data_IF_119575612580
#
_entry.id   IF_119575612580
#
_cell.length_a   1.000
_cell.length_b   1.000
_cell.length_c   1.000
_cell.angle_alpha   90.00
_cell.angle_beta   90.00
_cell.angle_gamma   90.00
#
_symmetry.space_group_name_H-M   'P 1'
#
loop_
_entity.id
_entity.type
_entity.pdbx_description
1 polymer ?
#
# COMPACT_ATOMS: atom_id res chain seq x y z
N UNK A 1 -3.42 17.75 11.73
CA UNK A 1 -5.11 18.65 10.97
C UNK A 1 -4.95 19.15 10.48
N UNK A 2 -4.11 19.55 10.44
CA UNK A 2 -4.06 21.12 9.43
C UNK A 2 -4.02 20.79 7.72
N UNK A 3 -3.63 19.60 7.61
CA UNK A 3 -3.05 19.60 5.93
C UNK A 3 -4.57 19.24 5.07
N UNK A 4 -6.07 18.59 5.99
CA UNK A 4 -6.86 18.02 5.12
C UNK A 4 -8.20 18.68 5.93
N UNK A 5 -8.03 19.35 7.14
CA UNK A 5 -9.07 19.40 7.62
C UNK A 5 -8.44 20.95 8.40
N UNK A 6 -10.15 21.73 8.83
CA UNK A 6 -10.27 23.50 9.65
C UNK A 6 -9.34 22.84 11.01
N UNK A 7 -8.66 21.62 11.42
CA UNK A 7 -8.62 21.61 12.99
C UNK A 7 -7.22 21.48 12.84
N UNK A 8 -6.79 22.06 13.93
CA UNK A 8 -5.21 22.33 14.35
C UNK A 8 -4.32 21.22 15.08
N UNK A 9 -3.16 20.86 15.16
CA UNK A 9 -2.16 20.13 15.99
C UNK A 9 -2.29 18.88 15.85
N UNK A 10 -1.36 18.01 16.34
CA UNK A 10 -1.02 16.87 16.20
C UNK A 10 -2.90 15.65 16.14
N UNK A 11 -3.02 14.42 15.30
CA UNK A 11 -4.08 14.08 15.80
C UNK A 11 -4.02 13.24 17.06
N UNK A 12 -3.10 12.54 17.54
CA UNK A 12 -2.77 12.04 18.57
C UNK A 12 -3.31 12.39 19.76
N UNK A 13 -3.36 14.12 20.04
CA UNK A 13 -3.67 14.70 20.78
C UNK A 13 -5.33 14.82 20.99
N UNK A 14 -6.16 14.37 19.99
CA UNK A 14 -7.59 14.52 19.66
C UNK A 14 -8.48 13.43 20.21
N UNK A 15 -9.44 13.67 21.13
CA UNK A 15 -10.22 12.01 21.18
C UNK A 15 -10.86 12.37 19.65
N UNK A 16 -11.10 10.25 19.62
CA UNK A 16 -11.87 10.01 18.25
C UNK A 16 -13.49 10.80 18.39
N UNK A 17 -14.17 11.15 19.40
CA UNK A 17 -15.10 12.31 18.92
C UNK A 17 -15.09 13.73 18.41
N UNK A 18 -13.79 14.07 19.29
CA UNK A 18 -13.56 15.31 18.63
C UNK A 18 -12.77 15.72 17.16
N UNK A 19 -12.60 14.39 16.71
CA UNK A 19 -11.86 14.23 15.34
C UNK A 19 -12.66 13.94 14.41
N UNK A 20 -14.06 13.30 14.63
CA UNK A 20 -15.41 13.07 14.25
C UNK A 20 -16.00 14.51 13.74
N UNK A 21 -15.76 15.90 14.50
CA UNK A 21 -16.67 16.87 14.55
C UNK A 21 -15.91 17.27 13.07
N UNK A 22 -14.35 17.31 12.83
CA UNK A 22 -13.81 17.77 11.60
C UNK A 22 -14.48 17.82 10.37
N UNK A 23 -13.97 18.70 9.10
CA UNK A 23 -14.15 18.43 8.00
C UNK A 23 -13.30 18.22 7.20
N UNK A 24 -13.55 16.55 6.88
CA UNK A 24 -11.88 15.91 6.05
C UNK A 24 -12.07 16.46 4.69
N UNK A 25 -13.18 16.44 4.14
CA UNK A 25 -13.38 18.21 2.96
C UNK A 25 -12.58 19.16 3.03
N UNK A 26 -12.26 19.65 3.74
CA UNK A 26 -12.28 20.79 3.66
C UNK A 26 -10.73 21.59 3.40
N UNK A 27 -9.72 20.56 3.31
CA UNK A 27 -8.71 21.08 2.81
C UNK A 27 -8.13 20.65 1.36
N UNK A 28 -9.31 19.91 1.35
CA UNK A 28 -9.30 19.12 -0.74
C UNK A 28 -9.57 19.80 -1.49
N UNK A 29 -8.71 19.32 -2.47
CA UNK A 29 -8.43 20.40 -3.57
C UNK A 29 -7.63 20.22 -4.96
N UNK A 30 -7.84 19.69 -5.82
CA UNK A 30 -7.52 19.62 -7.10
C UNK A 30 -6.29 20.52 -7.78
N UNK A 31 -6.55 21.83 -7.72
CA UNK A 31 -6.04 23.10 -8.93
C UNK A 31 -5.05 23.46 -7.81
N UNK A 32 -4.28 23.37 -6.94
CA UNK A 32 -3.59 23.54 -5.98
C UNK A 32 -3.96 24.75 -5.05
N UNK A 33 -5.39 24.78 -4.50
CA UNK A 33 -5.97 25.63 -3.62
C UNK A 33 -7.06 26.47 -4.51
N UNK A 34 -6.85 26.61 -5.93
CA UNK A 34 -7.94 27.54 -6.30
C UNK A 34 -9.65 27.26 -5.79
N UNK A 35 -9.65 26.08 -5.76
CA UNK A 35 -11.10 25.66 -5.70
C UNK A 35 -10.91 24.69 -4.41
N UNK A 36 -12.04 24.81 -3.76
CA UNK A 36 -12.42 23.23 -2.46
C UNK A 36 -13.95 22.49 -2.70
N UNK A 37 -13.96 21.73 -3.58
CA UNK A 37 -15.31 21.24 -4.25
C UNK A 37 -15.65 20.49 -2.85
N UNK A 38 -15.29 20.14 -2.01
CA UNK A 38 -15.56 19.34 -0.47
C UNK A 38 -15.70 20.13 0.74
N UNK A 39 -15.18 21.01 0.65
CA UNK A 39 -15.46 21.97 2.02
C UNK A 39 -16.82 21.85 2.22
N UNK A 40 -17.02 21.97 3.73
CA UNK A 40 -18.18 21.81 4.51
C UNK A 40 -19.66 20.36 3.76
N UNK A 41 -18.74 19.33 3.10
CA UNK A 41 -19.65 18.16 2.77
C UNK A 41 -18.77 17.16 3.57
N UNK A 42 -17.81 17.04 4.02
CA UNK A 42 -17.08 16.25 5.11
C UNK A 42 -17.32 16.06 6.52
N UNK A 43 -18.06 17.21 7.19
CA UNK A 43 -18.10 17.23 8.82
C UNK A 43 -18.72 15.73 8.96
N UNK A 44 -18.57 15.21 10.01
CA UNK A 44 -18.88 13.71 10.51
C UNK A 44 -18.24 12.72 10.03
N UNK A 45 -17.59 12.80 8.81
CA UNK A 45 -17.31 11.81 7.95
C UNK A 45 -15.67 11.50 8.17
N UNK A 46 -14.96 11.50 9.09
CA UNK A 46 -13.76 11.27 9.58
C UNK A 46 -14.32 9.51 10.00
N UNK A 47 -13.58 8.62 9.28
CA UNK A 47 -13.38 6.91 9.89
C UNK A 47 -12.32 6.83 10.80
N UNK A 48 -13.36 5.51 11.95
CA UNK A 48 -12.34 4.78 12.57
C UNK A 48 -11.87 3.88 11.71
N UNK A 49 -10.40 3.58 11.95
CA UNK A 49 -10.19 1.74 11.22
C UNK A 49 -11.18 0.51 11.16
N UNK A 50 -12.09 0.75 12.66
CA UNK A 50 -13.23 0.08 13.02
C UNK A 50 -14.25 -0.04 12.11
N UNK A 51 -14.87 1.67 12.00
CA UNK A 51 -15.69 1.76 11.14
C UNK A 51 -15.35 0.88 9.15
N UNK A 52 -13.71 1.38 9.26
CA UNK A 52 -13.59 0.83 7.39
C UNK A 52 -14.08 -0.52 7.51
N UNK A 53 -13.14 -1.32 8.67
CA UNK A 53 -13.33 -2.82 8.76
C UNK A 53 -14.84 -3.19 8.72
N UNK A 54 -15.46 -2.65 9.23
CA UNK A 54 -16.77 -3.15 9.66
C UNK A 54 -17.76 -3.32 8.44
N UNK A 55 -17.26 -1.82 7.69
CA UNK A 55 -18.41 -1.90 6.25
C UNK A 55 -17.71 -1.95 5.35
N UNK A 56 -16.07 -3.01 4.85
CA UNK A 56 -15.57 -3.55 4.35
C UNK A 56 -14.93 -4.80 4.64
N UNK A 57 -15.64 -5.61 4.56
CA UNK A 57 -15.16 -6.83 5.86
C UNK A 57 -14.20 -7.92 5.09
N UNK A 58 -14.73 -7.57 4.03
CA UNK A 58 -13.25 -8.93 2.68
C UNK A 58 -12.84 -8.07 1.19
N UNK A 59 -12.72 -6.33 2.64
CA UNK A 59 -12.00 -5.77 0.96
C UNK A 59 -10.51 -6.00 1.44
N UNK A 60 -9.43 -6.01 0.81
CA UNK A 60 -8.13 -5.22 1.16
C UNK A 60 -7.64 -3.82 1.57
N UNK A 61 -7.08 -3.86 2.51
CA UNK A 61 -6.17 -2.79 2.68
C UNK A 61 -5.36 -2.85 3.11
N UNK A 62 -4.23 -1.54 2.69
CA UNK A 62 -2.66 -1.50 3.43
C UNK A 62 -2.82 -0.30 3.94
N UNK A 63 -2.64 -0.46 5.24
CA UNK A 63 -2.73 -0.08 5.92
C UNK A 63 -1.64 0.93 6.90
N UNK A 64 -1.62 2.18 6.59
CA UNK A 64 -0.13 2.83 7.32
C UNK A 64 0.33 3.33 8.32
N UNK A 65 1.11 2.84 9.39
CA UNK A 65 1.32 3.55 10.17
C UNK A 65 2.36 4.95 10.09
N UNK A 66 2.22 5.82 10.62
CA UNK A 66 2.27 7.44 9.81
C UNK A 66 3.59 8.03 11.01
N UNK A 67 3.37 7.61 11.82
CA UNK A 67 4.81 7.15 12.75
C UNK A 67 5.94 6.15 12.90
N UNK A 68 6.67 6.81 13.39
CA UNK A 68 8.15 5.80 13.49
C UNK A 68 8.41 5.74 15.33
N UNK A 69 7.08 5.41 15.81
CA UNK A 69 6.68 5.17 17.50
C UNK A 69 6.49 3.54 17.56
N UNK A 70 7.15 2.77 18.38
CA UNK A 70 6.72 1.32 17.87
C UNK A 70 5.35 1.57 19.02
N UNK A 71 5.00 1.93 19.92
CA UNK A 71 4.00 2.00 20.54
C UNK A 71 2.35 2.32 19.83
N UNK A 72 2.51 3.14 18.45
CA UNK A 72 1.51 2.54 18.09
C UNK A 72 1.48 1.17 16.93
N UNK A 73 2.75 0.45 16.95
CA UNK A 73 2.31 -0.36 15.93
C UNK A 73 1.92 -1.56 17.32
N UNK A 74 2.00 -1.06 18.13
CA UNK A 74 1.66 -2.24 19.55
C UNK A 74 0.28 -1.92 19.87
N UNK A 75 -0.16 -0.91 20.16
CA UNK A 75 -1.49 -0.67 19.99
C UNK A 75 -2.18 -0.59 18.25
N UNK A 76 -2.06 -0.75 16.99
CA UNK A 76 -2.63 -1.03 15.71
C UNK A 76 -2.71 -3.02 15.94
N UNK A 77 -1.32 -3.51 16.14
CA UNK A 77 -1.09 -4.94 16.46
C UNK A 77 -2.37 -5.49 18.02
N UNK A 78 -2.54 -4.96 18.96
CA UNK A 78 -3.30 -5.64 19.76
C UNK A 78 -4.68 -5.46 19.01
N UNK A 79 -5.10 -4.63 18.15
CA UNK A 79 -6.53 -4.53 17.34
C UNK A 79 -6.43 -5.60 16.83
N UNK A 80 -5.53 -5.49 15.79
CA UNK A 80 -5.61 -6.62 14.51
C UNK A 80 -5.95 -8.00 15.31
N UNK A 81 -5.14 -8.47 16.50
CA UNK A 81 -4.91 -9.55 16.77
C UNK A 81 -6.44 -9.98 17.34
N UNK A 82 -7.56 -9.45 17.66
CA UNK A 82 -9.11 -9.79 18.07
C UNK A 82 -9.40 -9.71 16.11
N UNK A 83 -8.97 -9.90 14.88
CA UNK A 83 -9.83 -10.30 13.91
C UNK A 83 -9.20 -11.83 14.26
N UNK A 84 -10.08 -12.55 13.07
CA UNK A 84 -9.64 -13.83 12.77
C UNK A 84 -8.05 -13.84 11.82
N UNK A 85 -7.62 -15.27 11.47
CA UNK A 85 -6.68 -15.11 10.47
C UNK A 85 -6.83 -15.05 9.09
N UNK A 86 -8.13 -15.22 8.77
CA UNK A 86 -8.67 -14.85 7.24
C UNK A 86 -9.16 -13.37 7.35
N UNK A 87 -9.39 -13.22 7.99
CA UNK A 87 -9.71 -11.63 8.27
C UNK A 87 -8.59 -10.05 7.88
N UNK A 88 -7.38 -10.41 8.76
CA UNK A 88 -6.03 -10.45 9.22
C UNK A 88 -5.58 -10.44 7.64
N UNK A 89 -5.79 -12.28 7.07
CA UNK A 89 -5.37 -12.34 5.24
C UNK A 89 -5.63 -11.06 4.60
N UNK A 90 -6.48 -10.36 4.66
CA UNK A 90 -7.05 -8.95 3.33
C UNK A 90 -6.27 -7.90 3.99
N UNK A 91 -5.62 -7.97 4.98
CA UNK A 91 -4.78 -6.41 5.49
C UNK A 91 -3.24 -6.65 4.91
N UNK A 92 -2.79 -5.55 5.01
CA UNK A 92 -1.31 -5.20 5.07
C UNK A 92 -0.89 -4.53 6.08
N UNK A 93 0.17 -4.42 6.78
CA UNK A 93 0.28 -2.89 7.64
C UNK A 93 2.06 -2.27 6.99
N UNK A 94 2.04 -0.73 6.98
CA UNK A 94 3.38 -0.66 6.52
C UNK A 94 3.48 0.76 7.20
N UNK A 95 5.02 1.65 7.44
CA UNK A 95 5.27 2.13 7.76
C UNK A 95 7.00 2.02 8.29
N UNK A 96 7.33 2.98 9.15
CA UNK A 96 8.31 2.73 10.05
C UNK A 96 9.08 1.50 10.73
N UNK A 97 10.30 1.24 10.67
CA UNK A 97 10.90 0.31 10.85
C UNK A 97 10.68 -0.23 12.43
N UNK A 98 10.15 0.18 13.39
CA UNK A 98 10.18 0.11 14.86
C UNK A 98 8.78 -0.22 14.74
N UNK A 99 7.51 0.64 14.42
CA UNK A 99 6.09 -0.27 14.36
C UNK A 99 5.67 -1.61 13.60
N UNK A 100 6.36 -1.49 12.26
CA UNK A 100 6.45 -2.51 11.51
C UNK A 100 6.55 -3.42 12.39
N UNK A 101 8.34 -3.57 13.14
CA UNK A 101 8.80 -4.54 13.63
C UNK A 101 7.74 -4.80 14.95
N UNK A 102 7.37 -4.09 15.80
CA UNK A 102 6.07 -4.33 16.37
C UNK A 102 5.17 -5.55 16.25
N UNK A 103 4.69 -4.89 15.34
CA UNK A 103 3.61 -5.34 14.24
C UNK A 103 4.40 -6.81 13.93
N UNK A 104 5.23 -7.12 13.54
CA UNK A 104 5.46 -8.21 12.89
C UNK A 104 5.71 -9.46 14.44
N UNK A 105 6.46 -8.89 15.50
CA UNK A 105 6.18 -9.12 16.48
C UNK A 105 5.06 -9.95 17.02
N UNK A 106 4.06 -8.89 17.23
CA UNK A 106 2.77 -9.75 17.70
C UNK A 106 2.23 -10.22 17.30
N UNK A 107 2.03 -10.45 15.93
CA UNK A 107 1.40 -11.31 14.49
C UNK A 107 2.13 -11.00 13.48
N UNK A 108 2.95 -12.94 14.01
CA UNK A 108 3.69 -13.06 12.27
C UNK A 108 3.23 -13.40 11.22
N UNK A 109 1.85 -13.64 11.08
CA UNK A 109 1.00 -13.81 10.09
C UNK A 109 1.10 -12.95 9.08
N UNK A 110 1.01 -11.31 9.79
CA UNK A 110 0.64 -10.45 8.97
C UNK A 110 1.10 -10.26 7.45
N UNK A 111 1.11 -9.51 6.94
CA UNK A 111 1.70 -8.70 5.79
C UNK A 111 2.42 -7.66 6.26
N UNK A 112 3.51 -7.28 6.26
CA UNK A 112 4.49 -6.54 6.47
C UNK A 112 5.29 -5.72 5.36
N UNK A 113 5.03 -4.70 5.63
CA UNK A 113 6.91 -4.05 4.98
C UNK A 113 6.93 -2.69 5.76
N UNK A 114 8.42 -2.55 5.70
CA UNK A 114 9.08 -1.15 6.57
C UNK A 114 10.18 -1.03 5.14
N UNK A 115 10.71 -0.22 5.23
CA UNK A 115 12.29 0.53 4.33
C UNK A 115 13.12 -0.72 5.13
N UNK A 116 13.50 -1.30 5.80
CA UNK A 116 14.45 -2.34 6.53
C UNK A 116 13.97 -3.88 5.90
N UNK A 117 12.62 -4.13 5.98
CA UNK A 117 12.27 -5.70 5.70
C UNK A 117 12.22 -5.13 3.81
N UNK A 118 11.99 -4.56 3.21
CA UNK A 118 12.38 -4.54 1.99
C UNK A 118 13.42 -3.99 1.19
N UNK A 119 14.40 -3.67 1.93
CA UNK A 119 15.84 -3.44 1.82
C UNK A 119 16.33 -4.71 1.61
N UNK A 120 15.82 -5.99 3.18
CA UNK A 120 16.69 -7.34 3.28
C UNK A 120 16.20 -8.33 2.62
N UNK A 121 14.67 -7.73 1.72
CA UNK A 121 14.44 -9.08 0.82
C UNK A 121 14.93 -8.29 -0.22
N UNK A 122 15.21 -7.26 -1.16
CA UNK A 122 15.46 -6.91 -2.43
C UNK A 122 17.38 -7.31 -2.24
N UNK A 123 17.82 -6.87 -1.24
CA UNK A 123 19.58 -7.41 -1.41
C UNK A 123 19.54 -8.93 -1.05
N UNK A 124 18.93 -9.51 -0.79
CA UNK A 124 19.34 -11.04 -0.74
C UNK A 124 18.34 -11.54 -2.16
N UNK A 125 17.33 -11.18 -2.64
CA UNK A 125 16.85 -11.44 -3.91
C UNK A 125 17.88 -11.10 -5.00
N UNK A 126 18.64 -9.82 -4.66
CA UNK A 126 19.53 -9.98 -5.77
C UNK A 126 20.47 -11.10 -5.80
N UNK A 127 21.07 -11.06 -4.92
CA UNK A 127 21.84 -12.14 -4.63
C UNK A 127 22.04 -13.51 -5.01
N UNK A 128 20.53 -14.09 -4.73
CA UNK A 128 20.11 -15.32 -4.79
C UNK A 128 18.89 -15.82 -5.67
N UNK A 129 18.28 -14.89 -6.11
CA UNK A 129 17.40 -14.96 -6.97
C UNK A 129 17.65 -15.89 -8.30
N UNK A 130 19.17 -15.14 -9.01
CA UNK A 130 19.01 -16.31 -10.22
C UNK A 130 19.03 -17.40 -9.90
N UNK A 131 18.97 -18.28 -9.04
CA UNK A 131 18.83 -19.77 -8.82
C UNK A 131 17.58 -20.10 -8.64
N UNK A 132 16.39 -19.04 -8.49
CA UNK A 132 15.04 -19.36 -8.29
C UNK A 132 14.95 -19.44 -6.86
N UNK A 133 15.43 -19.32 -5.86
CA UNK A 133 15.03 -18.95 -4.31
C UNK A 133 14.94 -17.64 -4.21
N UNK A 134 13.73 -18.17 -3.35
CA UNK A 134 13.36 -16.89 -2.64
C UNK A 134 13.86 -16.56 -1.16
N UNK A 135 14.83 -15.75 -0.69
CA UNK A 135 14.52 -15.54 0.96
C UNK A 135 13.70 -15.63 1.78
N UNK A 136 14.11 -15.71 2.84
CA UNK A 136 12.92 -15.83 4.38
C UNK A 136 12.57 -14.46 4.41
N UNK A 137 13.49 -13.61 4.13
CA UNK A 137 12.85 -12.02 4.46
C UNK A 137 12.12 -11.36 3.29
N UNK A 138 11.94 -12.36 1.91
CA UNK A 138 10.73 -11.87 1.01
C UNK A 138 9.52 -12.87 1.26
N UNK A 139 9.21 -13.73 2.49
CA UNK A 139 8.39 -13.95 2.66
C UNK A 139 7.34 -13.66 3.72
N UNK A 140 5.83 -14.02 3.41
CA UNK A 140 5.08 -13.16 3.69
C UNK A 140 4.95 -11.89 4.12
N UNK A 141 5.75 -11.49 3.11
CA UNK A 141 5.76 -9.33 3.04
C UNK A 141 4.76 -8.68 1.80
N UNK A 142 4.97 -7.57 1.94
CA UNK A 142 4.46 -6.70 0.93
C UNK A 142 5.38 -5.68 0.35
N UNK A 143 5.70 -5.77 -0.71
CA UNK A 143 6.55 -5.31 -1.74
C UNK A 143 6.24 -4.15 -2.67
N UNK A 144 6.71 -3.31 -2.38
CA UNK A 144 6.22 -1.70 -3.28
C UNK A 144 7.62 -1.20 -3.94
N UNK A 145 7.18 -1.96 -5.70
CA UNK A 145 8.82 -1.97 -6.40
C UNK A 145 8.24 -0.51 -7.02
N UNK A 146 8.88 0.14 -7.38
CA UNK A 146 9.27 1.20 -8.20
C UNK A 146 9.72 0.99 -10.02
N UNK A 147 8.76 1.05 -10.72
CA UNK A 147 8.29 0.44 -12.04
C UNK A 147 10.12 0.51 -12.78
N UNK A 148 11.11 1.50 -12.78
CA UNK A 148 11.86 1.53 -13.70
C UNK A 148 12.86 0.63 -13.04
N UNK A 149 12.74 0.14 -11.61
CA UNK A 149 13.80 -0.85 -10.88
C UNK A 149 13.05 -2.47 -11.34
N UNK A 150 12.34 -2.83 -11.36
CA UNK A 150 11.27 -3.56 -11.30
C UNK A 150 11.75 -4.82 -12.35
N UNK A 151 12.18 -4.33 -13.53
CA UNK A 151 13.15 -4.68 -15.06
C UNK A 151 14.06 -5.32 -14.35
N UNK A 152 14.23 -5.32 -12.90
CA UNK A 152 15.89 -5.86 -13.19
C UNK A 152 15.88 -6.80 -11.96
N UNK A 153 14.55 -7.40 -11.28
CA UNK A 153 14.47 -8.51 -11.03
C UNK A 153 14.57 -9.46 -11.41
N UNK A 154 15.48 -10.77 -10.78
CA UNK A 154 15.65 -11.92 -11.18
C UNK A 154 14.09 -12.84 -11.88
N UNK A 155 13.91 -12.88 -13.16
CA UNK A 155 12.86 -13.15 -13.46
C UNK A 155 11.12 -12.33 -13.74
N UNK A 156 11.94 -11.22 -14.17
CA UNK A 156 10.83 -10.06 -13.85
C UNK A 156 9.96 -10.62 -15.39
N UNK A 157 8.89 -10.13 -15.81
CA UNK A 157 7.77 -9.93 -14.50
C UNK A 157 7.18 -11.20 -13.70
N UNK A 158 6.88 -12.37 -15.18
CA UNK A 158 6.30 -13.47 -14.42
C UNK A 158 6.62 -14.47 -13.36
N UNK A 159 7.97 -15.24 -13.53
CA UNK A 159 8.87 -15.66 -12.50
C UNK A 159 9.12 -15.20 -11.42
N UNK A 160 9.37 -13.71 -11.01
CA UNK A 160 8.98 -13.16 -10.00
C UNK A 160 7.73 -13.64 -9.72
N UNK A 161 6.93 -12.64 -9.73
CA UNK A 161 5.66 -12.59 -9.34
C UNK A 161 4.86 -13.85 -9.07
N UNK A 162 5.17 -14.55 -10.02
CA UNK A 162 4.72 -16.40 -9.36
C UNK A 162 5.63 -16.67 -8.12
N UNK A 163 7.03 -16.37 -7.95
CA UNK A 163 7.74 -16.77 -6.94
C UNK A 163 7.66 -15.67 -5.69
N UNK A 164 7.24 -14.52 -5.47
CA UNK A 164 6.79 -13.92 -4.29
C UNK A 164 5.24 -13.86 -4.36
N UNK A 165 4.16 -14.71 -4.66
CA UNK A 165 2.79 -15.15 -4.52
C UNK A 165 3.12 -16.19 -3.54
N UNK A 166 4.03 -17.52 -4.72
CA UNK A 166 4.79 -18.52 -3.96
C UNK A 166 4.81 -18.56 -2.38
N UNK A 167 5.63 -17.60 -2.21
CA UNK A 167 6.01 -17.49 -0.51
C UNK A 167 5.11 -16.21 0.11
N UNK A 168 3.63 -16.49 -0.47
CA UNK A 168 2.71 -15.81 0.40
C UNK A 168 2.98 -14.15 -0.10
N UNK A 169 3.64 -13.25 -0.56
CA UNK A 169 4.08 -11.82 -0.80
C UNK A 169 3.52 -11.42 -1.57
N UNK A 170 2.81 -10.09 -1.28
CA UNK A 170 2.45 -9.29 -1.92
C UNK A 170 3.39 -8.01 -3.49
N UNK A 171 3.32 -7.89 -4.15
CA UNK A 171 4.41 -6.76 -5.02
C UNK A 171 3.18 -6.09 -5.73
N UNK A 172 3.23 -4.87 -5.46
CA UNK A 172 2.72 -3.75 -6.05
C UNK A 172 3.63 -2.56 -6.62
N UNK A 173 3.55 -2.55 -7.93
CA UNK A 173 4.32 -1.94 -8.63
C UNK A 173 3.84 0.14 -8.36
N UNK A 174 4.98 0.66 -8.24
CA UNK A 174 5.37 2.42 -8.12
C UNK A 174 5.23 3.00 -9.05
N UNK A 175 5.32 4.42 -8.93
CA UNK A 175 6.01 5.38 -10.32
C UNK A 175 7.44 4.90 -10.21
N UNK A 176 7.83 5.49 -11.31
CA UNK A 176 9.37 5.70 -11.01
C UNK A 176 10.03 5.96 -9.99
N UNK A 177 11.48 5.56 -9.35
CA UNK A 177 12.26 6.26 -8.73
C UNK A 177 12.90 6.86 -9.50
N UNK A 178 12.68 8.46 -8.73
CA UNK A 178 13.43 9.35 -9.36
C UNK A 178 14.29 10.38 -7.98
N UNK A 179 14.29 9.36 -6.60
CA UNK A 179 15.85 10.05 -5.73
C UNK A 179 14.77 10.74 -4.65
N UNK A 180 13.75 9.81 -4.48
CA UNK A 180 12.80 10.95 -3.12
C UNK A 180 12.44 10.07 -1.95
N UNK A 181 10.95 10.26 -2.14
CA UNK A 181 10.37 9.37 -0.78
C UNK A 181 10.09 7.94 -1.47
N UNK A 182 9.82 6.69 -1.31
CA UNK A 182 9.02 5.73 -1.47
C UNK A 182 7.63 5.15 -2.20
N UNK A 183 7.15 6.44 -2.12
CA UNK A 183 5.68 6.32 -2.31
C UNK A 183 5.00 7.00 -3.51
N UNK A 184 5.63 7.20 -4.77
CA UNK A 184 4.92 7.74 -5.61
C UNK A 184 3.72 6.75 -6.84
N UNK A 185 2.29 7.27 -6.49
CA UNK A 185 1.83 6.33 -7.59
C UNK A 185 2.38 6.23 -8.91
N UNK A 186 1.96 4.88 -9.80
CA UNK A 186 2.28 4.63 -11.05
C UNK A 186 0.69 5.11 -11.83
N UNK A 187 0.84 6.92 -12.11
CA UNK A 187 -0.16 7.73 -12.40
C UNK A 187 -0.22 8.00 -13.75
N UNK A 188 1.21 7.83 -14.76
CA UNK A 188 1.01 7.69 -16.06
C UNK A 188 0.83 6.79 -16.83
N UNK A 189 -0.58 6.80 -17.40
CA UNK A 189 -1.16 5.95 -18.51
C UNK A 189 -0.37 5.38 -19.53
N UNK A 190 0.85 6.29 -19.71
CA UNK A 190 1.75 5.92 -20.89
C UNK A 190 3.06 4.11 -20.19
N UNK A 191 2.86 4.31 -19.28
CA UNK A 191 3.84 3.69 -18.05
C UNK A 191 2.91 2.58 -18.22
N UNK A 192 1.48 2.59 -18.06
CA UNK A 192 0.50 1.29 -17.89
C UNK A 192 0.44 0.59 -19.01
N UNK A 193 0.95 1.19 -20.11
CA UNK A 193 0.38 0.30 -21.47
C UNK A 193 2.18 -0.34 -21.79
N UNK A 194 2.74 0.08 -21.35
CA UNK A 194 4.28 -0.38 -21.25
C UNK A 194 4.61 -1.42 -20.37
N UNK A 195 3.85 -1.76 -19.48
CA UNK A 195 3.81 -2.62 -18.62
C UNK A 195 3.87 -4.36 -19.65
N UNK A 196 4.79 -5.30 -19.26
CA UNK A 196 5.27 -6.05 -19.86
C UNK A 196 3.88 -6.87 -20.10
N UNK A 197 3.45 -7.97 -20.79
CA UNK A 197 2.47 -8.93 -21.34
C UNK A 197 1.98 -9.88 -20.28
N UNK A 198 0.94 -10.07 -19.51
CA UNK A 198 0.68 -10.75 -18.30
C UNK A 198 1.16 -10.50 -16.93
N UNK A 199 1.54 -9.20 -16.84
CA UNK A 199 1.48 -8.76 -15.80
C UNK A 199 0.82 -9.08 -14.91
N UNK A 200 0.74 -10.05 -13.20
CA UNK A 200 -0.25 -10.18 -12.81
C UNK A 200 -0.09 -9.36 -10.96
N UNK A 201 0.75 -8.42 -11.22
CA UNK A 201 1.04 -7.51 -9.68
C UNK A 201 0.00 -6.68 -9.50
N UNK A 202 -0.11 -6.18 -8.02
CA UNK A 202 -0.74 -4.81 -7.97
C UNK A 202 0.05 -3.49 -8.21
N UNK A 203 -1.09 -2.79 -8.77
CA UNK A 203 -0.50 -1.64 -9.03
C UNK A 203 -0.89 -0.20 -7.85
N UNK A 204 -0.39 0.39 -7.27
CA UNK A 204 0.08 2.07 -6.19
C UNK A 204 -0.54 3.07 -7.64
N UNK A 205 -1.71 3.80 -7.26
CA UNK A 205 -2.19 4.82 -8.12
C UNK A 205 -2.74 6.19 -7.11
N UNK A 206 -2.01 7.22 -7.51
CA UNK A 206 -2.81 8.25 -6.48
C UNK A 206 -3.99 8.99 -7.84
N UNK A 207 -4.04 8.84 -8.70
CA UNK A 207 -4.63 8.96 -10.07
C UNK A 207 -5.51 7.81 -10.84
N UNK A 208 -6.13 7.18 -10.08
CA UNK A 208 -7.27 6.25 -10.75
C UNK A 208 -8.37 6.26 -11.92
N UNK A 209 -8.62 7.63 -11.75
CA UNK A 209 -9.40 8.21 -13.06
C UNK A 209 -8.54 8.28 -14.62
N UNK A 210 -7.23 8.66 -14.28
CA UNK A 210 -6.48 8.57 -15.40
C UNK A 210 -5.67 7.23 -15.92
N UNK A 211 -5.86 6.12 -15.32
CA UNK A 211 -4.98 5.31 -15.53
C UNK A 211 -6.10 4.12 -15.50
N UNK A 212 -7.26 3.81 -14.87
CA UNK A 212 -8.06 2.56 -14.86
C UNK A 212 -8.68 2.69 -16.24
N UNK A 213 -8.90 4.02 -17.46
CA UNK A 213 -9.35 3.11 -18.76
C UNK A 213 -8.18 2.29 -19.32
N UNK A 214 -6.88 2.35 -19.14
CA UNK A 214 -5.45 1.30 -20.02
C UNK A 214 -5.57 0.19 -18.94
N UNK A 215 -5.99 0.35 -17.89
CA UNK A 215 -5.92 -0.92 -16.40
C UNK A 215 -7.10 -2.16 -17.36
N UNK A 216 -7.89 -1.00 -17.25
CA UNK A 216 -9.44 -2.11 -17.97
C UNK A 216 -8.94 -2.28 -19.69
N UNK A 217 -8.44 -2.20 -20.59
CA UNK A 217 -8.01 -2.25 -21.73
C UNK A 217 -7.33 -3.48 -21.73
N UNK A 218 -6.15 -3.36 -20.79
CA UNK A 218 -4.97 -4.10 -20.98
C UNK A 218 -5.56 -5.31 -20.60
N UNK A 219 -6.24 -5.46 -19.11
CA UNK A 219 -6.29 -6.96 -18.12
C UNK A 219 -8.08 -6.97 -18.44
N UNK A 220 -9.06 -6.70 -19.04
CA UNK A 220 -10.21 -7.20 -18.58
C UNK A 220 -10.63 -7.91 -20.57
N UNK A 221 -9.50 -7.56 -21.62
CA UNK A 221 -9.88 -8.33 -22.70
C UNK A 221 -9.14 -9.76 -22.34
N UNK A 222 -9.89 -11.03 -22.59
CA UNK A 222 -9.76 -12.39 -22.92
C UNK A 222 -8.17 -12.31 -23.29
N UNK A 223 -7.46 -13.35 -22.71
CA UNK A 223 -5.95 -13.51 -23.96
C UNK A 223 -6.62 -13.66 -25.14
N UNK A 224 -6.31 -13.31 -26.19
CA UNK A 224 -6.42 -13.38 -27.53
C UNK A 224 -5.78 -14.73 -27.49
N UNK A 225 -5.67 -15.68 -27.78
CA UNK A 225 -5.17 -16.89 -28.12
C UNK A 225 -5.10 -16.43 -29.87
N UNK A 226 -3.63 -16.13 -29.91
CA UNK A 226 -2.55 -15.69 -31.43
C UNK A 226 -2.38 -17.57 -31.32
N UNK A 227 -2.77 -17.27 -32.94
CA UNK A 227 -2.95 -18.99 -33.66
C UNK A 227 -1.18 -19.77 -33.50
#
# INVERSE_FOLDING_TARGET
>A
LDCRTEGKGETRNHSMAELKTLDVGYGYTADGGKIFPFRGKGIGMMPSLDEVLAHFPARRFNINVKSNDPGEGEKLAARLAMLSPNERFYLSVYGGDKPIAAVKAALPDMHTLSRASLTQCILRYAALGWSGYVPDACRKGTLLIPVNIAKWMWGWPNRFLDRMQGVDSRVYLLGPYTGGDFSQGLDDPELIKQLPNGYSGGISTDALDLVMPDIKERFTQPAQSTP
#
